data_IF_844063445109
#
_entry.id   IF_844063445109
#
_cell.length_a   1.000
_cell.length_b   1.000
_cell.length_c   1.000
_cell.angle_alpha   90.00
_cell.angle_beta   90.00
_cell.angle_gamma   90.00
#
_symmetry.space_group_name_H-M   'P 1'
#
loop_
_entity.id
_entity.type
_entity.pdbx_description
1 polymer ?
#
# COMPACT_ATOMS: atom_id res chain seq x y z
N UNK A 1 61.17 -30.75 -25.02
CA UNK A 1 59.61 -31.70 -24.62
C UNK A 1 58.95 -31.37 -23.39
N UNK A 2 58.60 -30.05 -23.36
CA UNK A 2 57.51 -30.15 -22.42
C UNK A 2 55.66 -29.64 -22.71
N UNK A 3 54.99 -30.24 -22.57
CA UNK A 3 53.84 -30.09 -22.74
C UNK A 3 52.95 -29.13 -22.67
N UNK A 4 52.71 -28.04 -23.14
CA UNK A 4 51.53 -27.28 -23.08
C UNK A 4 49.91 -27.74 -22.00
N UNK A 5 50.00 -27.71 -21.06
CA UNK A 5 48.32 -27.80 -20.56
C UNK A 5 47.05 -27.30 -21.47
N UNK A 6 46.42 -28.39 -21.75
CA UNK A 6 45.33 -27.35 -22.56
C UNK A 6 44.02 -27.31 -20.90
N UNK A 7 43.83 -26.43 -20.49
CA UNK A 7 42.49 -26.08 -19.85
C UNK A 7 40.86 -26.04 -20.35
N UNK A 8 40.62 -27.52 -20.54
CA UNK A 8 39.13 -28.09 -20.87
C UNK A 8 38.19 -27.48 -20.17
N UNK A 9 37.32 -26.48 -20.14
CA UNK A 9 36.37 -25.49 -19.37
C UNK A 9 35.37 -26.74 -19.52
N UNK A 10 34.63 -27.17 -18.45
CA UNK A 10 33.70 -27.88 -18.43
C UNK A 10 32.10 -26.73 -18.52
N UNK A 11 31.16 -26.85 -19.74
CA UNK A 11 30.33 -25.82 -19.97
C UNK A 11 29.23 -26.85 -19.14
N UNK A 12 28.89 -26.32 -17.77
CA UNK A 12 27.62 -27.02 -17.55
C UNK A 12 26.09 -26.37 -17.90
N UNK A 13 25.65 -27.37 -18.84
CA UNK A 13 24.49 -27.40 -19.49
C UNK A 13 23.38 -27.55 -18.18
N UNK A 14 22.83 -26.08 -17.64
CA UNK A 14 21.51 -25.87 -17.36
C UNK A 14 19.99 -26.84 -17.79
N UNK A 15 19.84 -27.82 -16.89
CA UNK A 15 18.83 -28.59 -17.53
C UNK A 15 17.61 -27.71 -17.11
N UNK A 16 16.68 -27.34 -18.02
CA UNK A 16 15.59 -26.61 -17.43
C UNK A 16 14.41 -27.82 -16.92
N UNK A 17 14.38 -27.78 -15.78
CA UNK A 17 12.80 -28.27 -15.27
C UNK A 17 11.69 -27.56 -15.81
N UNK A 18 11.26 -28.37 -16.16
CA UNK A 18 9.35 -28.39 -16.93
C UNK A 18 9.20 -28.45 -15.39
N UNK A 19 8.68 -27.10 -15.27
CA UNK A 19 7.36 -27.04 -13.82
C UNK A 19 6.17 -27.28 -14.62
N UNK A 20 5.66 -28.73 -13.93
CA UNK A 20 4.10 -29.56 -14.51
C UNK A 20 3.38 -28.54 -13.76
N UNK A 21 2.62 -27.93 -15.44
CA UNK A 21 2.22 -26.31 -14.46
C UNK A 21 0.06 -27.48 -14.34
N UNK A 22 0.62 -28.64 -13.68
CA UNK A 22 -1.06 -29.38 -13.82
C UNK A 22 -1.50 -29.40 -12.56
N UNK A 23 -1.24 -28.41 -11.59
CA UNK A 23 -1.48 -28.68 -10.13
C UNK A 23 -2.83 -27.86 -9.23
N UNK A 24 -3.57 -27.27 -10.19
CA UNK A 24 -4.48 -26.22 -9.54
C UNK A 24 -5.83 -26.68 -10.54
N UNK A 25 -5.89 -27.94 -10.54
CA UNK A 25 -8.12 -28.12 -11.46
C UNK A 25 -8.62 -28.20 -10.62
N UNK A 26 -8.76 -27.45 -9.54
CA UNK A 26 -9.86 -27.48 -8.53
C UNK A 26 -10.70 -26.77 -9.12
N UNK A 27 -11.96 -27.01 -8.96
CA UNK A 27 -13.17 -26.57 -9.23
C UNK A 27 -13.40 -25.33 -8.30
N UNK A 28 -12.97 -24.25 -8.96
CA UNK A 28 -12.96 -23.08 -8.59
C UNK A 28 -14.05 -22.35 -8.98
N UNK A 29 -15.38 -22.85 -7.81
CA UNK A 29 -16.13 -22.11 -7.67
C UNK A 29 -15.92 -20.73 -7.96
N UNK A 30 -16.01 -19.86 -8.72
CA UNK A 30 -16.09 -18.30 -9.13
C UNK A 30 -16.12 -17.47 -8.04
N UNK A 31 -16.13 -17.47 -7.08
CA UNK A 31 -16.14 -17.15 -6.17
C UNK A 31 -15.63 -15.35 -5.93
N UNK A 32 -16.69 -14.65 -6.26
CA UNK A 32 -16.48 -13.04 -6.89
C UNK A 32 -16.05 -12.50 -5.23
N UNK A 33 -14.70 -11.51 -5.78
CA UNK A 33 -15.04 -10.62 -4.14
C UNK A 33 -15.85 -10.35 -3.62
N UNK A 34 -17.17 -9.90 -4.45
CA UNK A 34 -18.38 -9.49 -3.83
C UNK A 34 -18.53 -10.30 -2.90
N UNK A 35 -18.62 -12.00 -3.17
CA UNK A 35 -19.12 -12.65 -1.98
C UNK A 35 -18.74 -12.76 -0.96
N UNK A 36 -17.51 -12.15 -0.30
CA UNK A 36 -17.08 -11.88 0.65
C UNK A 36 -17.44 -10.84 1.92
N UNK A 37 -17.61 -11.44 3.04
CA UNK A 37 -17.81 -10.46 3.96
C UNK A 37 -17.39 -8.76 4.39
N UNK A 38 -18.00 -8.01 4.29
CA UNK A 38 -16.81 -6.54 4.56
C UNK A 38 -16.27 -6.53 5.50
N UNK A 39 -15.96 -7.21 6.65
CA UNK A 39 -14.94 -7.72 7.28
C UNK A 39 -13.59 -8.03 6.64
N UNK A 40 -13.51 -8.59 5.69
CA UNK A 40 -12.67 -9.54 5.05
C UNK A 40 -12.45 -8.68 4.03
N UNK A 41 -13.41 -7.89 3.47
CA UNK A 41 -13.12 -6.45 2.33
C UNK A 41 -12.13 -6.10 2.93
N UNK A 42 -12.60 -5.52 4.30
CA UNK A 42 -11.60 -3.97 5.15
C UNK A 42 -10.53 -4.76 5.19
N UNK A 43 -9.94 -5.81 5.76
CA UNK A 43 -8.55 -6.29 5.82
C UNK A 43 -8.03 -6.45 4.37
N UNK A 44 -8.30 -6.57 3.66
CA UNK A 44 -8.14 -6.33 1.83
C UNK A 44 -7.58 -5.38 1.58
N UNK A 45 -8.43 -4.46 1.82
CA UNK A 45 -8.32 -2.98 1.40
C UNK A 45 -7.04 -2.22 2.70
N UNK A 46 -7.19 -2.62 3.82
CA UNK A 46 -6.58 -2.23 4.70
C UNK A 46 -4.90 -2.39 4.23
N UNK A 47 -4.44 -3.41 3.80
CA UNK A 47 -3.72 -4.08 3.42
C UNK A 47 -2.95 -3.55 2.13
N UNK A 48 -3.75 -3.53 1.43
CA UNK A 48 -3.52 -2.56 0.13
C UNK A 48 -2.89 -1.07 0.60
N UNK A 49 -3.95 -0.97 1.34
CA UNK A 49 -3.40 0.57 2.16
C UNK A 49 -2.28 0.93 2.68
N UNK A 50 -1.77 -0.27 3.45
CA UNK A 50 -0.61 -0.08 4.29
C UNK A 50 0.32 -0.30 3.45
N UNK A 51 -0.01 -1.08 1.93
CA UNK A 51 1.29 -0.98 1.02
C UNK A 51 1.87 0.36 -0.23
N UNK A 52 0.51 1.10 -0.34
CA UNK A 52 0.63 1.20 -1.42
C UNK A 52 -0.78 2.60 -1.28
N UNK A 53 -0.29 3.80 -0.76
CA UNK A 53 -1.87 4.73 -0.83
C UNK A 53 -2.15 5.54 -1.87
N UNK A 54 -1.91 5.27 -3.02
CA UNK A 54 -2.39 5.11 -4.39
C UNK A 54 -2.50 3.99 -4.89
N UNK A 55 -2.56 2.86 -4.82
CA UNK A 55 -3.58 1.77 -4.80
C UNK A 55 -4.61 1.72 -4.10
N UNK A 56 -4.71 2.03 -3.17
CA UNK A 56 -5.61 2.31 -1.75
C UNK A 56 -6.96 3.35 -2.84
N UNK A 57 -6.06 4.34 -3.38
CA UNK A 57 -6.99 5.19 -3.96
C UNK A 57 -7.73 5.21 -5.24
N UNK A 58 -6.69 3.84 -6.10
CA UNK A 58 -7.29 3.44 -7.13
C UNK A 58 -8.37 2.19 -6.51
N UNK A 59 -8.44 1.24 -5.60
CA UNK A 59 -8.91 0.58 -4.92
C UNK A 59 -9.96 1.12 -4.72
N UNK A 60 -10.49 2.37 -3.98
CA UNK A 60 -11.86 3.19 -3.48
C UNK A 60 -12.37 3.47 -5.07
N UNK A 61 -11.83 4.00 -5.93
CA UNK A 61 -12.68 4.41 -7.46
C UNK A 61 -12.85 3.25 -8.10
N UNK A 62 -12.61 2.36 -7.95
CA UNK A 62 -12.93 0.66 -8.22
C UNK A 62 -14.20 0.59 -8.40
N UNK A 63 -14.91 0.51 -7.80
CA UNK A 63 -16.84 -0.12 -7.45
C UNK A 63 -16.86 0.44 -6.15
N UNK A 64 -18.03 0.39 -5.94
CA UNK A 64 -19.26 0.68 -5.32
C UNK A 64 -18.87 -0.22 -3.50
N UNK A 65 -18.68 -1.40 -3.97
CA UNK A 65 -18.27 -2.00 -2.43
C UNK A 65 -17.03 -1.57 -2.06
N UNK A 66 -15.87 -1.15 -2.73
CA UNK A 66 -14.42 -1.22 -2.43
C UNK A 66 -14.89 0.57 -1.47
N UNK A 67 -15.91 1.04 -2.62
CA UNK A 67 -16.09 2.42 -1.94
C UNK A 67 -16.77 2.40 -0.51
N UNK A 68 -17.44 1.76 -0.03
CA UNK A 68 -18.48 2.03 1.07
C UNK A 68 -17.27 1.15 1.89
N UNK A 69 -16.35 0.33 1.51
CA UNK A 69 -15.33 -0.63 2.63
C UNK A 69 -14.25 0.53 3.29
N UNK A 70 -13.70 0.72 1.97
CA UNK A 70 -12.62 2.20 1.85
C UNK A 70 -13.06 3.23 2.89
N UNK A 71 -14.24 3.57 3.47
CA UNK A 71 -14.60 4.73 4.78
C UNK A 71 -14.39 3.95 5.99
N UNK A 72 -14.18 2.95 6.07
CA UNK A 72 -14.00 1.97 7.17
C UNK A 72 -12.96 2.55 7.90
N UNK A 73 -12.86 2.93 9.46
CA UNK A 73 -11.98 3.58 10.63
C UNK A 73 -10.66 2.36 10.16
N UNK A 74 -11.14 1.71 10.50
CA UNK A 74 -9.96 0.28 10.17
C UNK A 74 -8.92 0.32 9.32
N UNK A 75 -9.63 0.76 7.99
CA UNK A 75 -8.47 0.93 6.98
C UNK A 75 -7.68 2.51 7.07
N UNK A 76 -8.75 3.35 7.54
CA UNK A 76 -7.35 4.24 7.61
C UNK A 76 -6.67 4.37 8.98
N UNK A 77 -6.68 3.96 9.87
CA UNK A 77 -5.31 3.30 10.70
C UNK A 77 -4.21 2.82 9.76
N UNK A 78 -4.54 2.28 9.27
CA UNK A 78 -3.53 0.88 8.23
C UNK A 78 -3.39 1.65 6.89
N UNK A 79 -3.71 3.21 6.72
CA UNK A 79 -2.95 3.92 4.99
C UNK A 79 -1.69 4.22 5.85
N UNK A 80 -0.61 3.74 4.95
CA UNK A 80 0.65 4.15 5.05
C UNK A 80 0.64 5.72 4.00
N UNK A 81 0.94 6.56 5.36
CA UNK A 81 1.45 7.74 4.39
C UNK A 81 2.61 7.88 3.56
N UNK A 82 3.16 7.03 3.31
CA UNK A 82 4.96 7.10 3.15
C UNK A 82 4.57 8.04 1.48
N UNK A 83 3.98 7.78 0.47
CA UNK A 83 3.80 8.31 -0.50
C UNK A 83 2.86 9.98 -0.18
N UNK A 84 2.46 10.33 0.97
CA UNK A 84 1.66 11.01 1.43
C UNK A 84 2.57 12.40 1.38
N UNK A 85 2.09 13.76 0.99
CA UNK A 85 3.48 14.72 0.99
C UNK A 85 3.41 15.24 2.53
N UNK A 86 4.64 15.39 3.23
CA UNK A 86 4.76 15.81 4.55
C UNK A 86 4.90 17.27 4.17
N UNK A 87 5.06 17.70 3.29
CA UNK A 87 5.06 19.09 2.62
C UNK A 87 3.87 20.07 2.59
N UNK A 88 2.58 19.01 2.74
CA UNK A 88 1.21 19.04 2.75
C UNK A 88 1.18 19.86 4.31
N UNK A 89 1.22 20.09 5.52
CA UNK A 89 1.65 20.84 6.32
C UNK A 89 2.00 21.86 6.50
N UNK A 90 2.60 22.46 5.27
CA UNK A 90 2.37 24.06 4.80
C UNK A 90 0.46 23.71 4.02
N UNK A 91 -0.30 24.36 5.26
CA UNK A 91 -1.53 24.42 5.17
C UNK A 91 -1.93 26.08 4.41
N UNK A 92 -0.73 25.96 2.94
CA UNK A 92 -0.94 27.10 2.18
C UNK A 92 -0.74 26.43 0.31
N UNK A 93 -1.75 25.60 -0.03
CA UNK A 93 -2.22 25.10 -1.21
C UNK A 93 -2.47 26.44 -1.75
N UNK A 94 -2.31 26.22 -3.00
CA UNK A 94 -2.86 27.33 -4.16
C UNK A 94 -4.35 27.83 -4.31
N UNK A 95 -5.09 26.68 -3.79
CA UNK A 95 -6.47 26.17 -3.97
C UNK A 95 -7.13 25.27 -2.44
N UNK A 96 -7.87 26.34 -2.00
CA UNK A 96 -8.24 26.35 -0.74
C UNK A 96 -9.15 25.02 -0.18
N UNK A 97 -9.48 24.54 -1.59
CA UNK A 97 -10.50 23.52 -1.42
C UNK A 97 -10.01 22.08 -1.43
N UNK A 98 -8.60 22.14 -2.01
CA UNK A 98 -7.76 20.70 -1.99
C UNK A 98 -7.43 21.09 -0.69
N UNK A 99 -7.09 22.06 0.52
CA UNK A 99 -6.20 21.76 1.56
C UNK A 99 -7.25 21.14 2.52
N UNK A 100 -8.60 21.96 2.20
CA UNK A 100 -10.06 21.13 2.95
C UNK A 100 -9.76 19.56 3.08
N UNK A 101 -9.83 19.03 1.70
CA UNK A 101 -10.00 18.09 1.89
C UNK A 101 -8.59 16.94 2.28
N UNK A 102 -7.71 17.82 2.19
CA UNK A 102 -6.21 16.98 2.59
C UNK A 102 -5.86 17.17 4.14
N UNK A 103 -6.76 17.93 4.79
CA UNK A 103 -7.18 18.24 6.17
C UNK A 103 -8.15 17.45 6.82
N UNK A 104 -8.81 17.33 6.44
CA UNK A 104 -10.57 16.16 6.47
C UNK A 104 -9.45 14.73 6.73
N UNK A 105 -8.95 14.32 5.42
CA UNK A 105 -8.07 12.84 5.28
C UNK A 105 -7.35 12.51 6.61
N UNK A 106 -6.29 13.91 6.98
CA UNK A 106 -5.42 13.78 7.60
C UNK A 106 -5.90 13.70 9.22
N UNK A 107 -7.00 14.12 9.66
CA UNK A 107 -7.97 14.35 10.45
C UNK A 107 -8.74 13.25 11.08
N UNK A 108 -9.13 12.80 9.63
CA UNK A 108 -9.94 10.99 9.71
C UNK A 108 -8.43 10.21 9.83
N UNK A 109 -7.30 10.66 9.72
CA UNK A 109 -6.49 9.25 9.64
C UNK A 109 -5.89 9.23 11.29
N UNK A 110 -6.13 10.63 11.89
CA UNK A 110 -5.28 10.88 13.47
C UNK A 110 -6.73 9.79 14.53
N UNK A 111 -8.24 10.69 13.90
CA UNK A 111 -9.28 10.11 14.61
C UNK A 111 -9.20 8.78 14.62
N UNK A 112 -9.02 7.52 13.76
CA UNK A 112 -8.64 6.21 13.58
C UNK A 112 -7.85 5.55 14.24
N UNK A 113 -6.88 6.46 14.94
CA UNK A 113 -5.31 6.33 15.48
C UNK A 113 -4.43 5.66 14.42
N UNK A 114 -4.38 6.11 13.06
CA UNK A 114 -3.15 6.05 12.33
C UNK A 114 -1.84 6.58 12.96
N UNK A 115 -0.73 5.67 13.12
CA UNK A 115 0.30 5.99 14.15
C UNK A 115 1.44 7.30 13.54
N UNK A 116 1.18 6.99 11.66
CA UNK A 116 1.82 7.63 11.30
C UNK A 116 1.36 9.23 11.09
N UNK A 117 0.29 9.30 11.15
CA UNK A 117 -0.88 10.44 11.00
C UNK A 117 -0.43 11.78 12.52
N UNK A 118 -0.50 10.42 13.24
CA UNK A 118 -0.25 11.01 14.83
C UNK A 118 1.09 11.59 14.96
N UNK A 119 1.99 10.84 14.08
CA UNK A 119 3.93 11.33 14.48
C UNK A 119 3.91 12.47 13.88
N UNK A 120 3.59 12.50 12.60
CA UNK A 120 3.57 14.00 11.55
C UNK A 120 2.88 15.12 12.48
N UNK A 121 1.71 14.99 12.91
CA UNK A 121 1.03 15.89 14.09
C UNK A 121 1.99 16.15 15.11
N UNK A 122 2.68 14.82 15.72
CA UNK A 122 3.69 15.57 16.83
C UNK A 122 4.70 16.16 16.67
N UNK A 123 5.25 15.69 14.99
CA UNK A 123 6.56 16.38 14.67
C UNK A 123 6.40 17.81 14.57
N UNK A 124 5.22 18.36 13.99
CA UNK A 124 4.59 19.29 13.76
C UNK A 124 4.27 20.17 15.11
N UNK A 125 4.08 19.62 15.80
CA UNK A 125 3.21 20.50 17.22
C UNK A 125 4.93 20.83 17.65
N UNK A 126 5.83 19.79 17.93
CA UNK A 126 6.94 20.16 18.42
C UNK A 126 7.60 21.39 17.83
N UNK A 127 8.08 21.26 16.62
CA UNK A 127 8.63 22.42 15.61
C UNK A 127 8.06 23.71 16.44
N UNK A 128 6.61 24.05 16.12
CA UNK A 128 5.53 24.87 16.14
C UNK A 128 6.13 25.73 17.65
N UNK A 129 6.39 25.14 18.43
CA UNK A 129 6.58 25.17 20.06
C UNK A 129 7.86 26.42 20.24
N UNK A 130 8.72 25.58 19.23
CA UNK A 130 10.21 26.31 19.31
C UNK A 130 10.24 27.58 18.32
N UNK A 131 9.35 28.60 18.46
CA UNK A 131 9.94 29.98 18.48
C UNK A 131 9.70 30.88 20.23
N UNK A 132 11.14 31.14 20.16
CA UNK A 132 11.16 32.13 21.08
C UNK A 132 10.78 33.38 20.47
#
# INVERSE_FOLDING_TARGET
MERSQSSRTIIMKRKRRKYNRNFFKNNFVNSSIKSLPNELLSEIVARVASSSFLDYINVKFSCKIFNGVSNDPYVYRHISLEEFPIGGCSWKSENEENENKLSLFMRTCMESGNPEALYRKGVVDFFRKERP
#
